data_IF_004156366015
#
_entry.id   IF_004156366015
#
_cell.length_a   1.000
_cell.length_b   1.000
_cell.length_c   1.000
_cell.angle_alpha   90.00
_cell.angle_beta   90.00
_cell.angle_gamma   90.00
#
_symmetry.space_group_name_H-M   'P 1'
#
loop_
_entity.id
_entity.type
_entity.pdbx_description
1 polymer ?
#
# COMPACT_ATOMS: atom_id res chain seq x y z
N UNK A 1 -48.13 -14.15 58.89
CA UNK A 1 -47.71 -13.36 58.00
C UNK A 1 -46.96 -14.22 56.93
N UNK A 2 -47.16 -14.27 55.67
CA UNK A 2 -46.48 -15.01 54.54
C UNK A 2 -45.86 -14.05 53.92
N UNK A 3 -44.05 -14.14 53.50
CA UNK A 3 -43.27 -12.73 53.22
C UNK A 3 -43.02 -14.03 51.78
N UNK A 4 -43.52 -13.00 50.81
CA UNK A 4 -43.81 -13.63 49.49
C UNK A 4 -42.18 -13.31 48.40
N UNK A 5 -41.20 -13.75 48.10
CA UNK A 5 -40.40 -13.04 47.54
C UNK A 5 -40.47 -13.46 45.93
N UNK A 6 -40.69 -12.24 45.68
CA UNK A 6 -40.41 -12.00 44.24
C UNK A 6 -39.12 -12.34 43.69
N UNK A 7 -38.84 -13.11 42.70
CA UNK A 7 -37.41 -13.27 42.00
C UNK A 7 -37.85 -12.89 40.54
N UNK A 8 -37.27 -11.77 41.10
CA UNK A 8 -36.89 -11.17 39.31
C UNK A 8 -35.94 -11.47 38.61
N UNK A 9 -36.83 -12.55 37.43
CA UNK A 9 -35.80 -13.15 36.36
C UNK A 9 -35.01 -11.94 35.49
N UNK A 10 -33.86 -11.85 36.05
CA UNK A 10 -33.14 -10.80 34.71
C UNK A 10 -32.75 -11.43 33.17
N UNK A 11 -33.76 -11.21 32.49
CA UNK A 11 -33.09 -12.01 31.18
C UNK A 11 -31.98 -11.40 30.20
N UNK A 12 -30.75 -11.17 30.23
CA UNK A 12 -29.66 -11.12 29.58
C UNK A 12 -30.09 -11.16 28.22
N UNK A 13 -29.92 -10.50 27.62
CA UNK A 13 -30.42 -10.53 26.27
C UNK A 13 -28.31 -10.81 25.55
N UNK A 14 -28.00 -11.52 25.12
CA UNK A 14 -26.78 -11.70 24.93
C UNK A 14 -27.03 -11.17 23.39
N UNK A 15 -26.16 -10.22 23.12
CA UNK A 15 -26.21 -9.59 22.00
C UNK A 15 -24.86 -10.26 21.05
N UNK A 16 -25.02 -11.18 20.29
CA UNK A 16 -24.76 -11.84 19.68
C UNK A 16 -23.62 -10.79 18.62
N UNK A 17 -22.58 -10.18 18.56
CA UNK A 17 -22.02 -9.44 17.80
C UNK A 17 -21.27 -10.58 17.06
N UNK A 18 -22.42 -10.75 15.60
CA UNK A 18 -21.60 -11.10 14.72
C UNK A 18 -20.55 -10.81 13.82
N UNK A 19 -19.66 -10.99 14.32
CA UNK A 19 -18.12 -10.57 13.90
C UNK A 19 -17.87 -11.35 12.48
N UNK A 20 -18.42 -11.06 11.77
CA UNK A 20 -18.35 -11.46 10.22
C UNK A 20 -17.21 -11.45 10.03
N UNK A 21 -16.51 -12.41 10.16
CA UNK A 21 -14.95 -13.17 10.03
C UNK A 21 -15.03 -13.15 8.44
N UNK A 22 -14.57 -12.40 7.90
CA UNK A 22 -14.35 -12.69 6.56
C UNK A 22 -13.39 -14.19 6.73
N UNK A 23 -14.12 -15.31 7.11
CA UNK A 23 -13.84 -16.24 6.46
C UNK A 23 -12.78 -15.90 5.36
N UNK A 24 -11.41 -15.77 5.57
CA UNK A 24 -10.28 -15.97 4.25
C UNK A 24 -9.94 -17.34 4.31
N UNK A 25 -10.62 -17.54 3.05
CA UNK A 25 -10.40 -18.75 2.49
C UNK A 25 -8.70 -18.70 2.23
N UNK A 26 -8.03 -19.00 3.82
CA UNK A 26 -6.80 -19.55 3.70
C UNK A 26 -6.32 -20.63 2.28
N UNK A 27 -6.19 -20.38 0.94
CA UNK A 27 -5.65 -21.61 -0.05
C UNK A 27 -4.82 -22.35 0.60
N UNK A 28 -4.62 -23.05 1.08
CA UNK A 28 -3.63 -24.49 0.88
C UNK A 28 -2.33 -24.09 0.04
N UNK A 29 -1.22 -24.12 0.66
CA UNK A 29 -0.34 -24.03 -0.27
C UNK A 29 -0.13 -24.25 -1.43
N UNK A 30 0.13 -22.97 -2.11
CA UNK A 30 0.46 -23.01 -3.54
C UNK A 30 1.09 -24.39 -4.10
N UNK A 31 1.49 -24.90 -5.11
CA UNK A 31 2.49 -25.29 -5.60
C UNK A 31 3.35 -24.67 -6.08
N UNK A 32 4.38 -24.75 -5.36
CA UNK A 32 5.56 -23.66 -5.38
C UNK A 32 6.34 -24.13 -6.26
N UNK A 33 6.42 -25.51 -6.72
CA UNK A 33 7.77 -26.31 -7.32
C UNK A 33 8.08 -25.65 -8.73
N UNK A 34 7.08 -24.44 -9.60
CA UNK A 34 7.07 -23.83 -10.46
C UNK A 34 7.77 -22.59 -10.01
N UNK A 35 7.73 -21.99 -8.64
CA UNK A 35 7.73 -20.32 -8.49
C UNK A 35 9.48 -20.24 -8.12
N UNK A 36 9.90 -19.50 -9.20
CA UNK A 36 11.28 -19.15 -9.00
C UNK A 36 11.89 -17.84 -8.32
N UNK A 37 11.30 -17.54 -7.26
CA UNK A 37 11.31 -15.98 -6.14
C UNK A 37 12.75 -15.67 -5.86
N UNK A 38 13.84 -16.45 -6.76
CA UNK A 38 14.87 -15.81 -6.54
C UNK A 38 15.95 -16.72 -6.47
N UNK A 39 17.60 -16.73 -6.73
CA UNK A 39 18.03 -15.32 -6.36
C UNK A 39 17.51 -14.24 -7.78
N UNK A 40 17.31 -12.79 -7.22
CA UNK A 40 16.66 -11.82 -8.06
C UNK A 40 18.55 -11.87 -8.79
N UNK A 41 17.99 -10.73 -10.24
CA UNK A 41 18.97 -10.42 -10.70
C UNK A 41 20.13 -9.24 -10.10
N UNK A 42 20.04 -8.76 -8.92
CA UNK A 42 21.08 -8.40 -8.40
C UNK A 42 21.95 -9.11 -6.83
N UNK A 43 21.32 -10.48 -7.51
CA UNK A 43 21.44 -11.27 -5.63
C UNK A 43 20.87 -11.80 -4.89
N UNK A 44 21.10 -12.98 -4.24
CA UNK A 44 20.39 -13.51 -3.04
C UNK A 44 20.44 -12.77 -1.79
N UNK A 45 21.14 -11.56 -1.72
CA UNK A 45 21.21 -10.43 -0.62
C UNK A 45 20.60 -9.73 -0.67
N UNK A 46 20.36 -9.22 -2.23
CA UNK A 46 19.44 -7.99 -2.31
C UNK A 46 18.21 -7.79 -1.43
N UNK A 47 18.15 -6.36 -1.27
CA UNK A 47 16.98 -6.23 -0.50
C UNK A 47 16.59 -4.80 -0.96
N UNK A 48 16.71 -4.48 -2.19
CA UNK A 48 16.16 -3.18 -2.56
C UNK A 48 15.59 -3.13 -3.57
N UNK A 49 15.62 -4.36 -4.40
CA UNK A 49 14.84 -4.72 -5.54
C UNK A 49 15.18 -3.92 -6.86
N UNK A 50 13.96 -3.55 -6.92
CA UNK A 50 14.21 -2.52 -8.68
C UNK A 50 14.48 -0.78 -8.22
N UNK A 51 14.58 -0.99 -7.06
CA UNK A 51 15.30 0.33 -6.69
C UNK A 51 16.57 0.94 -7.02
N UNK A 52 17.36 -0.66 -7.28
CA UNK A 52 18.67 -0.95 -7.72
C UNK A 52 18.73 0.20 -8.96
N UNK A 53 17.76 0.27 -9.96
CA UNK A 53 17.59 1.06 -11.42
C UNK A 53 18.52 2.20 -11.03
N UNK A 54 18.02 3.10 -10.15
CA UNK A 54 18.82 4.37 -9.31
C UNK A 54 19.98 4.36 -9.98
N UNK A 55 20.82 3.24 -9.83
CA UNK A 55 22.51 2.95 -9.90
C UNK A 55 22.84 2.94 -11.60
N UNK A 56 21.59 3.08 -12.11
CA UNK A 56 22.28 3.02 -13.50
C UNK A 56 21.82 4.41 -13.98
N UNK A 57 23.62 5.32 -14.22
CA UNK A 57 23.00 6.44 -14.94
C UNK A 57 22.17 7.42 -16.45
N UNK A 58 22.05 6.26 -16.90
CA UNK A 58 21.01 5.99 -18.23
C UNK A 58 19.61 6.19 -17.90
N UNK A 59 19.46 4.81 -17.30
CA UNK A 59 18.04 5.42 -16.50
C UNK A 59 17.24 6.80 -15.83
N UNK A 60 18.79 7.41 -15.14
CA UNK A 60 18.66 8.47 -14.32
C UNK A 60 18.47 9.55 -15.14
N UNK A 61 19.37 9.54 -16.65
CA UNK A 61 19.39 10.51 -16.92
C UNK A 61 18.03 10.39 -17.98
N UNK A 62 17.69 9.49 -18.28
CA UNK A 62 16.36 9.16 -18.88
C UNK A 62 14.99 9.94 -18.43
N UNK A 63 15.38 9.26 -16.83
CA UNK A 63 14.10 10.69 -15.77
C UNK A 63 14.05 11.65 -15.54
N UNK A 64 15.21 12.31 -16.03
CA UNK A 64 15.63 13.67 -15.76
C UNK A 64 15.19 14.48 -17.24
N UNK A 65 15.11 14.23 -18.31
CA UNK A 65 14.99 14.29 -19.28
C UNK A 65 13.87 14.66 -19.71
N UNK A 66 12.77 14.41 -18.91
CA UNK A 66 11.04 14.32 -18.84
C UNK A 66 11.00 15.77 -17.91
N UNK A 67 11.79 15.92 -17.79
CA UNK A 67 11.62 17.58 -16.87
C UNK A 67 11.21 18.62 -17.73
N UNK A 68 10.15 19.01 -18.22
CA UNK A 68 9.68 20.29 -19.36
C UNK A 68 9.43 21.26 -18.53
N UNK A 69 9.12 21.69 -17.37
CA UNK A 69 8.40 22.95 -16.95
C UNK A 69 9.26 23.40 -15.82
N UNK A 70 10.09 22.41 -15.41
CA UNK A 70 11.11 22.64 -13.82
C UNK A 70 9.72 22.99 -12.97
N UNK A 71 8.63 22.08 -13.10
CA UNK A 71 7.38 22.29 -11.61
C UNK A 71 7.48 20.92 -11.18
N UNK A 72 7.43 21.55 -9.64
CA UNK A 72 7.42 19.72 -8.63
C UNK A 72 5.77 20.00 -8.51
N UNK A 73 5.05 18.95 -9.00
CA UNK A 73 3.57 18.10 -7.98
C UNK A 73 3.78 17.18 -7.16
N UNK A 74 2.87 17.51 -6.27
CA UNK A 74 2.87 16.58 -4.97
C UNK A 74 1.54 16.06 -5.80
N UNK A 75 1.40 14.23 -5.62
CA UNK A 75 0.82 13.48 -5.83
C UNK A 75 0.42 12.68 -4.89
N UNK A 76 0.47 13.17 -3.76
CA UNK A 76 -0.06 12.22 -2.48
C UNK A 76 -0.94 12.74 -1.81
N UNK A 77 -2.13 11.75 -1.47
CA UNK A 77 -2.93 12.83 -0.88
C UNK A 77 -2.92 12.43 0.75
N UNK A 78 -3.35 13.43 1.60
CA UNK A 78 -3.17 13.70 3.00
C UNK A 78 -3.65 12.51 3.81
N UNK A 79 -3.28 12.10 4.93
CA UNK A 79 -3.54 11.08 6.47
C UNK A 79 -4.71 12.19 6.62
N UNK A 80 -6.21 11.40 7.27
CA UNK A 80 -7.00 11.92 7.90
C UNK A 80 -7.95 10.50 8.50
N UNK A 81 -8.82 10.70 9.11
CA UNK A 81 -9.26 10.02 9.91
C UNK A 81 -10.71 9.06 9.24
N UNK A 82 -10.99 10.06 8.51
CA UNK A 82 -11.93 9.58 7.17
C UNK A 82 -11.76 9.24 5.50
N UNK A 83 -10.52 8.61 5.79
CA UNK A 83 -9.78 8.15 4.33
C UNK A 83 -10.79 6.56 4.06
N UNK A 84 -10.89 6.46 3.13
CA UNK A 84 -11.70 5.57 3.37
C UNK A 84 -10.48 4.04 3.13
N UNK A 85 -10.05 3.72 3.79
CA UNK A 85 -9.48 3.02 4.40
C UNK A 85 -9.78 0.92 3.86
N UNK A 86 -8.71 0.58 3.23
CA UNK A 86 -9.01 -0.91 3.37
C UNK A 86 -9.18 -1.87 4.74
N UNK A 87 -10.77 -2.26 4.76
CA UNK A 87 -10.84 -3.31 6.05
C UNK A 87 -10.51 -2.51 7.34
N UNK A 88 -9.95 -2.78 8.38
CA UNK A 88 -10.43 -2.51 9.69
C UNK A 88 -9.40 -1.82 9.78
N UNK A 89 -8.54 -1.00 9.02
CA UNK A 89 -7.53 -0.24 8.94
C UNK A 89 -7.99 1.71 9.89
N UNK A 90 -7.43 1.83 10.75
CA UNK A 90 -7.75 2.91 10.87
C UNK A 90 -6.34 4.34 11.21
N UNK A 91 -6.76 5.47 11.04
CA UNK A 91 -5.73 6.64 11.01
C UNK A 91 -5.66 7.04 12.39
N UNK A 92 -5.22 7.62 13.51
CA UNK A 92 -5.21 8.62 14.36
C UNK A 92 -3.98 9.14 15.16
N UNK A 93 -4.23 10.73 15.00
CA UNK A 93 -3.51 11.70 15.88
C UNK A 93 -3.62 12.19 16.68
N UNK A 94 -2.94 12.34 17.61
CA UNK A 94 -3.33 13.28 18.55
C UNK A 94 -2.13 14.50 18.93
N UNK A 95 -2.42 15.41 19.68
CA UNK A 95 -1.06 16.14 20.47
C UNK A 95 -1.21 15.95 22.03
N UNK A 96 -0.21 15.30 22.29
CA UNK A 96 -0.60 15.33 24.20
C UNK A 96 0.01 16.35 24.91
N UNK A 97 -1.14 17.35 24.88
CA UNK A 97 -0.47 18.57 25.64
C UNK A 97 -0.25 19.65 24.91
N UNK A 98 -0.74 20.52 25.24
CA UNK A 98 -0.91 22.07 24.42
C UNK A 98 -0.44 23.62 24.69
N UNK A 99 1.19 23.57 25.28
CA UNK A 99 1.94 22.70 24.44
C UNK A 99 2.39 21.18 24.92
N UNK A 100 2.54 20.48 24.41
CA UNK A 100 3.44 19.08 24.83
C UNK A 100 4.35 19.39 25.43
N UNK A 101 5.43 20.10 25.28
CA UNK A 101 6.76 21.06 26.34
C UNK A 101 6.87 22.11 26.16
N UNK A 102 7.66 22.82 26.89
CA UNK A 102 7.88 23.79 27.44
C UNK A 102 7.08 24.86 28.30
N UNK A 103 7.36 26.17 29.17
CA UNK A 103 8.35 26.88 28.16
C UNK A 103 9.67 26.52 28.19
N UNK A 104 10.57 27.03 27.51
CA UNK A 104 12.21 26.57 28.03
C UNK A 104 13.10 28.00 27.65
N UNK A 105 13.81 28.12 28.86
CA UNK A 105 14.61 29.00 28.26
C UNK A 105 14.15 30.55 28.35
N UNK A 106 15.51 31.69 27.60
CA UNK A 106 14.91 32.99 27.56
C UNK A 106 13.72 33.65 27.02
N UNK A 107 13.43 32.77 25.54
CA UNK A 107 12.83 32.91 24.76
C UNK A 107 11.50 32.12 24.62
N UNK A 108 11.40 31.63 26.36
CA UNK A 108 10.56 30.96 26.32
C UNK A 108 9.66 29.78 24.82
N UNK A 109 10.39 29.28 24.75
CA UNK A 109 10.25 28.06 23.85
C UNK A 109 9.37 27.06 23.85
N UNK A 110 8.29 26.83 23.05
CA UNK A 110 7.32 25.99 23.21
C UNK A 110 7.55 24.87 21.99
N UNK A 111 7.08 23.89 22.52
CA UNK A 111 6.94 22.74 21.21
C UNK A 111 5.35 21.35 21.74
N UNK A 112 5.28 21.15 20.64
CA UNK A 112 4.42 20.28 20.00
C UNK A 112 5.03 19.19 19.17
N UNK A 113 4.53 17.54 19.69
CA UNK A 113 4.73 16.17 19.22
C UNK A 113 3.78 15.92 19.05
N UNK A 114 3.05 15.15 18.11
CA UNK A 114 2.14 14.33 17.46
C UNK A 114 2.57 12.80 17.45
N UNK A 115 1.61 12.13 18.43
CA UNK A 115 1.02 10.51 18.41
C UNK A 115 0.71 10.44 17.19
N UNK A 116 1.25 9.33 16.36
CA UNK A 116 0.32 8.95 15.42
C UNK A 116 0.06 7.16 15.52
N UNK A 117 -1.21 6.69 15.41
CA UNK A 117 -1.47 4.97 15.36
C UNK A 117 -2.36 4.72 14.24
N UNK A 118 -1.30 4.03 13.73
CA UNK A 118 -2.09 3.47 12.20
C UNK A 118 -1.26 1.80 11.69
N UNK A 119 -2.06 1.75 11.14
CA UNK A 119 -1.07 0.45 10.04
C UNK A 119 -0.46 1.35 9.26
N UNK A 120 0.84 1.29 9.20
CA UNK A 120 1.26 2.28 8.05
C UNK A 120 0.90 1.78 6.53
N UNK A 121 0.75 2.38 5.93
CA UNK A 121 0.36 1.49 4.39
C UNK A 121 -0.87 1.48 4.18
N UNK A 122 -1.92 1.26 3.21
CA UNK A 122 -3.02 0.80 3.04
C UNK A 122 -4.22 2.46 3.91
N UNK A 123 -3.96 3.37 4.31
CA UNK A 123 -4.49 4.15 4.58
C UNK A 123 -4.88 5.38 3.54
N UNK A 124 -4.02 5.87 2.96
CA UNK A 124 -3.59 6.57 2.29
C UNK A 124 -2.32 6.79 1.20
N UNK A 125 -1.56 7.87 0.64
CA UNK A 125 -0.54 7.58 -0.27
C UNK A 125 0.62 6.46 0.34
N UNK A 126 1.45 5.64 0.02
CA UNK A 126 2.23 5.10 0.47
C UNK A 126 2.96 4.16 -0.20
N UNK A 127 3.97 3.32 0.18
CA UNK A 127 4.99 2.71 -0.35
C UNK A 127 5.17 1.48 -0.01
N UNK A 128 4.70 0.34 -0.51
CA UNK A 128 5.06 -1.07 -0.25
C UNK A 128 6.33 -1.82 -0.61
N UNK A 129 7.05 -1.80 0.05
CA UNK A 129 8.26 -2.34 0.04
C UNK A 129 8.36 -4.04 0.04
N UNK A 130 9.56 -4.56 -0.42
CA UNK A 130 9.81 -5.87 -0.28
C UNK A 130 8.93 -6.80 0.63
N UNK A 131 8.69 -6.66 1.82
CA UNK A 131 8.09 -7.27 2.73
C UNK A 131 6.57 -7.22 2.95
N UNK A 132 5.69 -6.21 2.04
CA UNK A 132 4.19 -6.39 1.90
C UNK A 132 3.43 -7.36 1.33
N UNK A 133 3.66 -7.79 0.43
CA UNK A 133 3.03 -8.76 -0.80
C UNK A 133 3.90 -10.22 -0.68
N UNK A 134 3.19 -11.40 -0.19
CA UNK A 134 4.08 -12.29 -0.62
C UNK A 134 3.40 -13.50 -1.29
N UNK A 135 3.46 -14.83 -0.85
CA UNK A 135 2.62 -15.93 -1.77
C UNK A 135 3.18 -17.14 -0.33
N UNK A 136 1.72 -17.70 -0.18
CA UNK A 136 2.25 -18.73 0.70
C UNK A 136 2.36 -19.67 0.02
N UNK A 137 3.57 -20.24 0.48
CA UNK A 137 4.52 -21.52 -0.09
C UNK A 137 4.42 -22.88 0.88
N UNK A 138 4.90 -23.96 0.51
CA UNK A 138 4.70 -25.42 1.53
C UNK A 138 6.27 -24.56 2.15
N UNK A 139 6.61 -23.79 2.29
CA UNK A 139 7.84 -23.33 3.65
C UNK A 139 7.14 -22.31 3.92
N UNK A 140 6.42 -22.32 3.92
CA UNK A 140 5.23 -20.82 4.53
C UNK A 140 5.53 -19.83 3.92
N UNK A 141 4.94 -18.56 4.44
CA UNK A 141 5.07 -17.47 3.92
C UNK A 141 6.31 -16.76 3.20
N UNK A 142 6.70 -16.86 1.69
CA UNK A 142 7.59 -16.35 1.00
C UNK A 142 7.45 -15.16 0.67
N UNK A 143 8.30 -14.00 0.60
CA UNK A 143 8.67 -12.50 -0.11
C UNK A 143 9.55 -12.54 -0.81
N UNK A 144 10.00 -11.44 -1.28
CA UNK A 144 11.11 -10.99 -2.19
C UNK A 144 12.24 -11.90 -1.58
N UNK A 145 13.04 -12.25 -3.04
CA UNK A 145 13.96 -13.01 -3.09
C UNK A 145 14.45 -14.34 -2.39
N UNK A 146 13.07 -15.15 -2.21
CA UNK A 146 12.63 -16.42 -1.87
C UNK A 146 13.12 -16.15 0.19
N UNK A 147 12.64 -15.03 0.47
CA UNK A 147 12.56 -15.00 1.98
C UNK A 147 11.15 -15.29 2.79
N UNK A 148 11.71 -16.29 3.68
CA UNK A 148 11.11 -16.78 4.68
C UNK A 148 10.43 -15.97 5.53
N UNK A 149 8.97 -15.35 5.97
CA UNK A 149 8.68 -14.08 6.60
C UNK A 149 9.63 -14.29 8.47
N UNK A 150 9.20 -16.23 8.85
CA UNK A 150 9.74 -16.34 10.00
C UNK A 150 11.45 -16.08 10.41
N UNK A 151 11.83 -16.34 9.84
CA UNK A 151 13.49 -16.04 9.30
C UNK A 151 13.68 -14.82 8.90
N UNK A 152 13.15 -14.19 8.27
CA UNK A 152 13.54 -12.79 7.99
C UNK A 152 13.18 -11.41 9.12
N UNK A 153 12.58 -11.58 9.93
CA UNK A 153 12.33 -10.52 10.70
C UNK A 153 12.71 -10.32 11.59
N UNK A 154 13.15 -9.32 12.20
CA UNK A 154 13.74 -8.69 13.72
C UNK A 154 12.94 -9.15 14.60
N UNK A 155 13.68 -9.75 15.76
CA UNK A 155 12.47 -10.21 16.71
C UNK A 155 13.56 -10.15 18.05
N UNK A 156 12.53 -9.67 18.83
CA UNK A 156 12.99 -9.21 20.78
C UNK A 156 13.29 -10.31 21.16
N UNK A 157 14.31 -10.39 22.20
CA UNK A 157 14.50 -11.53 23.03
C UNK A 157 12.83 -12.04 23.83
N UNK A 158 11.63 -11.55 23.75
CA UNK A 158 10.30 -12.16 24.23
C UNK A 158 9.52 -12.76 22.23
N UNK A 159 10.11 -12.70 21.47
CA UNK A 159 10.07 -13.33 20.05
C UNK A 159 9.22 -12.26 19.69
N UNK A 160 9.04 -11.38 20.11
CA UNK A 160 7.90 -9.62 19.40
C UNK A 160 8.72 -9.75 18.33
N UNK A 161 8.27 -9.05 16.87
CA UNK A 161 8.86 -8.60 15.34
C UNK A 161 8.65 -7.01 15.96
N UNK A 162 9.59 -6.74 15.83
CA UNK A 162 10.13 -4.76 15.99
C UNK A 162 10.75 -4.72 14.14
N UNK A 163 10.90 -5.17 12.96
CA UNK A 163 11.15 -4.76 12.24
C UNK A 163 11.00 -6.07 10.73
N UNK A 164 11.16 -5.66 9.74
CA UNK A 164 11.26 -6.72 8.61
C UNK A 164 12.91 -7.03 8.08
N UNK A 165 13.94 -6.65 8.86
CA UNK A 165 15.01 -7.05 8.68
C UNK A 165 15.38 -6.67 6.91
N UNK A 166 15.90 -8.20 6.57
CA UNK A 166 16.17 -8.02 4.80
C UNK A 166 14.91 -7.71 4.02
N UNK A 167 14.22 -7.72 4.69
CA UNK A 167 12.70 -7.10 3.56
C UNK A 167 11.86 -5.69 4.21
N UNK A 168 13.07 -4.94 5.20
CA UNK A 168 12.65 -3.70 5.28
C UNK A 168 12.26 -2.50 4.13
N UNK A 169 11.69 -1.54 4.29
CA UNK A 169 11.55 -0.61 3.14
C UNK A 169 12.71 0.29 3.44
N UNK A 170 13.09 0.69 4.34
CA UNK A 170 14.22 1.07 4.40
C UNK A 170 15.92 1.16 3.59
N UNK A 171 15.86 -0.54 3.23
CA UNK A 171 16.67 -0.71 2.07
C UNK A 171 16.36 -0.11 0.51
N UNK A 172 15.19 0.20 0.72
CA UNK A 172 14.66 0.82 -0.90
C UNK A 172 14.85 2.36 -0.52
N UNK A 173 14.49 2.53 0.64
CA UNK A 173 15.02 4.16 1.20
C UNK A 173 16.08 4.66 0.89
N UNK A 174 17.52 4.06 1.20
CA UNK A 174 18.33 4.26 0.83
C UNK A 174 19.08 4.77 -0.77
N UNK A 175 18.03 3.77 -1.53
CA UNK A 175 18.45 3.93 -3.05
C UNK A 175 17.18 5.40 -3.35
N UNK A 176 16.67 5.55 -3.00
CA UNK A 176 15.30 5.74 -3.65
C UNK A 176 15.08 5.34 -4.88
N UNK A 177 13.87 6.19 -5.51
CA UNK A 177 13.61 6.03 -7.40
C UNK A 177 13.92 6.90 -8.24
N UNK A 178 14.61 7.11 -8.78
CA UNK A 178 14.32 8.06 -9.87
C UNK A 178 14.03 7.04 -11.22
N UNK A 179 13.43 7.59 -11.84
CA UNK A 179 12.81 6.93 -12.84
C UNK A 179 11.54 7.87 -14.22
N UNK A 180 11.92 7.58 -15.30
CA UNK A 180 11.09 8.00 -15.61
C UNK A 180 9.56 6.84 -15.86
N UNK A 181 8.63 8.04 -15.14
CA UNK A 181 6.70 8.04 -14.70
C UNK A 181 6.20 7.58 -16.34
N UNK A 182 5.26 6.61 -16.59
CA UNK A 182 5.02 6.79 -17.66
C UNK A 182 3.25 6.30 -16.80
N UNK A 183 2.36 7.31 -16.89
CA UNK A 183 1.20 6.86 -16.34
C UNK A 183 -0.27 6.69 -17.47
N UNK A 184 -0.50 5.56 -17.25
CA UNK A 184 -1.62 5.24 -18.19
C UNK A 184 -2.53 5.19 -17.43
N UNK A 185 -3.86 5.55 -18.24
CA UNK A 185 -5.17 6.10 -18.39
C UNK A 185 -6.06 4.75 -18.74
N UNK A 186 -6.44 4.32 -17.24
CA UNK A 186 -7.61 3.26 -17.65
C UNK A 186 -8.88 3.21 -17.66
N UNK A 187 -9.34 4.81 -16.96
CA UNK A 187 -10.81 5.39 -17.33
C UNK A 187 -10.65 5.37 -18.23
N UNK A 188 -10.35 6.63 -19.11
CA UNK A 188 -9.62 7.32 -20.63
C UNK A 188 -9.71 5.99 -21.43
N UNK A 189 -9.19 5.04 -21.56
CA UNK A 189 -8.73 3.78 -22.22
C UNK A 189 -10.31 2.93 -22.44
N UNK A 190 -11.06 2.85 -20.86
CA UNK A 190 -12.24 1.82 -20.90
C UNK A 190 -13.59 3.03 -21.70
N UNK A 191 -13.09 3.79 -21.20
CA UNK A 191 -13.96 5.42 -22.30
C UNK A 191 -14.02 4.71 -23.29
N UNK A 192 -13.08 4.92 -24.13
CA UNK A 192 -12.86 4.48 -25.46
C UNK A 192 -13.19 3.42 -25.95
N UNK A 193 -13.06 2.47 -25.14
CA UNK A 193 -13.52 0.99 -25.84
C UNK A 193 -14.78 0.87 -25.47
N UNK A 194 -15.60 1.94 -24.84
CA UNK A 194 -17.28 1.77 -24.61
C UNK A 194 -17.62 1.13 -23.35
N UNK A 195 -16.48 0.34 -22.70
CA UNK A 195 -16.69 -0.37 -21.36
C UNK A 195 -16.93 0.62 -20.53
N UNK A 196 -17.21 1.61 -20.40
CA UNK A 196 -17.08 2.99 -19.16
C UNK A 196 -17.90 3.64 -19.62
N UNK A 197 -19.03 4.26 -18.89
CA UNK A 197 -19.81 5.17 -19.52
C UNK A 197 -18.87 6.99 -19.47
N UNK A 198 -19.47 7.83 -20.15
CA UNK A 198 -18.97 9.10 -19.92
C UNK A 198 -18.56 9.69 -18.70
N UNK A 199 -19.89 9.37 -18.36
CA UNK A 199 -20.08 10.29 -16.94
C UNK A 199 -19.16 9.41 -15.63
N UNK A 200 -18.77 8.46 -15.88
CA UNK A 200 -18.29 7.53 -15.01
C UNK A 200 -16.98 8.03 -14.83
N UNK A 201 -15.94 8.25 -13.62
CA UNK A 201 -14.93 8.74 -13.21
C UNK A 201 -13.47 7.58 -12.26
N UNK A 202 -14.49 6.71 -12.11
CA UNK A 202 -13.55 5.48 -11.57
C UNK A 202 -13.62 4.26 -12.36
N UNK A 203 -13.10 3.34 -12.21
CA UNK A 203 -13.23 1.71 -12.75
C UNK A 203 -14.06 1.12 -11.90
N UNK A 204 -14.79 0.43 -12.09
CA UNK A 204 -15.54 -0.60 -11.08
C UNK A 204 -14.64 -1.49 -10.15
N UNK A 205 -15.00 -1.32 -8.87
CA UNK A 205 -14.40 -2.54 -8.28
C UNK A 205 -14.79 -3.75 -8.52
N UNK A 206 -13.53 -4.61 -8.64
CA UNK A 206 -13.85 -6.02 -9.44
C UNK A 206 -14.47 -7.09 -8.14
N UNK A 207 -15.42 -7.63 -8.61
CA UNK A 207 -16.01 -8.51 -8.03
C UNK A 207 -15.89 -10.16 -8.27
N UNK A 208 -15.55 -10.19 -9.41
CA UNK A 208 -14.61 -11.68 -10.56
C UNK A 208 -14.17 -11.26 -11.17
N UNK A 209 -13.40 -12.46 -11.64
CA UNK A 209 -12.42 -12.22 -12.73
C UNK A 209 -13.08 -11.92 -14.16
N UNK A 210 -12.71 -11.04 -15.23
CA UNK A 210 -13.06 -10.92 -16.11
C UNK A 210 -13.70 -9.34 -15.67
N UNK A 211 -14.23 -8.76 -14.77
CA UNK A 211 -15.02 -7.76 -14.57
C UNK A 211 -14.13 -6.30 -15.32
N UNK A 212 -14.56 -5.35 -15.49
CA UNK A 212 -14.19 -4.28 -16.24
C UNK A 212 -13.08 -3.62 -15.82
N UNK A 213 -13.41 -3.65 -14.30
CA UNK A 213 -12.30 -2.86 -13.50
C UNK A 213 -10.95 -3.26 -12.95
N UNK A 214 -10.83 -5.22 -14.06
CA UNK A 214 -9.46 -5.57 -13.87
C UNK A 214 -9.09 -4.91 -15.09
N UNK A 215 -7.69 -4.03 -14.73
CA UNK A 215 -6.66 -4.23 -15.74
C UNK A 215 -5.83 -5.13 -16.31
N UNK A 216 -5.64 -5.76 -17.44
CA UNK A 216 -5.08 -6.84 -17.92
C UNK A 216 -3.52 -6.20 -18.56
N UNK A 217 -2.84 -7.27 -19.26
CA UNK A 217 -2.04 -7.03 -19.57
C UNK A 217 -2.00 -6.31 -21.00
N UNK A 218 -3.27 -6.90 -21.77
CA UNK A 218 -3.59 -6.73 -22.98
C UNK A 218 -4.32 -4.65 -22.92
N UNK A 219 -4.30 -4.74 -21.81
CA UNK A 219 -5.11 -3.33 -21.58
C UNK A 219 -3.94 -2.54 -21.50
N UNK A 220 -2.81 -2.88 -20.89
CA UNK A 220 -1.60 -2.01 -20.26
C UNK A 220 -1.01 -1.64 -22.25
N UNK A 221 -1.18 -2.69 -23.05
CA UNK A 221 -0.43 -2.49 -23.85
C UNK A 221 -1.62 -1.47 -25.00
N UNK A 222 -2.30 -2.10 -25.29
CA UNK A 222 -3.79 -1.33 -25.47
C UNK A 222 -3.38 0.96 -24.99
N UNK A 223 -3.07 0.98 -24.35
CA UNK A 223 -3.30 2.41 -23.23
C UNK A 223 -1.68 2.37 -23.80
N UNK A 224 -0.49 2.20 -24.05
CA UNK A 224 0.61 2.21 -24.65
C UNK A 224 0.58 2.74 -26.03
N UNK A 225 -0.45 1.88 -26.48
CA UNK A 225 -0.46 2.44 -28.09
C UNK A 225 -1.90 3.46 -28.25
N UNK A 226 -2.68 3.54 -27.58
CA UNK A 226 -3.34 5.02 -27.40
C UNK A 226 -3.19 6.05 -27.36
N UNK A 227 -1.84 5.95 -26.05
CA UNK A 227 -1.45 6.96 -25.78
C UNK A 227 0.00 7.81 -26.14
N UNK A 228 0.25 6.95 -27.67
CA UNK A 228 1.76 7.11 -28.18
C UNK A 228 2.70 7.02 -27.13
N UNK A 229 2.71 6.51 -26.48
CA UNK A 229 4.00 6.51 -25.46
C UNK A 229 5.30 5.54 -27.11
N UNK A 230 5.87 6.23 -27.14
CA UNK A 230 7.16 5.90 -28.02
C UNK A 230 7.75 5.14 -27.24
N UNK A 231 8.52 3.91 -27.89
CA UNK A 231 9.19 2.53 -27.39
C UNK A 231 8.85 2.28 -26.44
N UNK A 232 7.22 2.60 -25.87
CA UNK A 232 6.80 1.82 -25.10
C UNK A 232 7.60 1.79 -23.33
N UNK A 233 7.29 0.61 -22.57
CA UNK A 233 7.62 0.48 -21.21
C UNK A 233 9.62 -0.03 -21.59
N UNK A 234 9.79 0.49 -20.91
CA UNK A 234 11.64 0.44 -20.81
C UNK A 234 11.53 0.16 -19.68
N UNK A 235 13.25 -0.84 -19.64
CA UNK A 235 13.56 -1.21 -18.16
C UNK A 235 13.82 0.10 -17.15
N UNK A 236 13.56 -0.36 -15.60
CA UNK A 236 13.63 1.14 -14.84
C UNK A 236 12.61 2.16 -15.27
N UNK A 237 10.94 2.17 -15.82
CA UNK A 237 10.84 2.96 -15.51
C UNK A 237 9.56 2.66 -14.78
N UNK A 238 9.02 3.43 -14.11
CA UNK A 238 7.82 3.77 -13.52
C UNK A 238 6.80 3.76 -14.09
N UNK A 239 5.58 2.83 -13.44
CA UNK A 239 4.39 2.82 -14.07
C UNK A 239 3.47 3.26 -13.62
N UNK A 240 2.52 4.83 -13.67
CA UNK A 240 1.23 4.90 -12.77
C UNK A 240 -0.04 4.74 -13.42
N UNK A 241 -1.44 3.64 -13.19
CA UNK A 241 -2.10 3.15 -13.41
C UNK A 241 -3.19 3.98 -12.73
N UNK A 242 -3.75 5.10 -13.51
CA UNK A 242 -5.20 5.81 -13.10
C UNK A 242 -6.20 5.38 -13.03
N UNK A 243 -6.56 4.73 -11.95
CA UNK A 243 -8.01 3.99 -12.01
C UNK A 243 -9.36 4.84 -11.60
N UNK A 244 -9.01 5.59 -11.71
CA UNK A 244 -10.42 6.98 -10.70
C UNK A 244 -10.23 7.09 -8.95
N UNK A 245 -9.89 5.61 -8.35
CA UNK A 245 -9.85 5.25 -7.28
C UNK A 245 -9.34 6.05 -6.39
N UNK A 246 -8.67 7.29 -6.58
CA UNK A 246 -7.91 8.28 -5.92
C UNK A 246 -9.32 9.40 -5.65
N UNK A 247 -10.53 9.50 -6.72
CA UNK A 247 -11.45 10.34 -6.54
C UNK A 247 -12.48 9.86 -5.59
N UNK A 248 -12.25 8.75 -4.91
CA UNK A 248 -12.69 8.44 -3.08
C UNK A 248 -12.27 9.32 -2.22
N UNK A 249 -10.95 9.85 -2.36
CA UNK A 249 -10.44 10.47 -0.97
C UNK A 249 -10.50 11.69 -1.38
N UNK A 250 -11.34 12.30 -0.21
CA UNK A 250 -11.57 13.96 0.01
C UNK A 250 -10.12 13.94 -0.08
N UNK A 251 -10.04 15.34 -0.05
CA UNK A 251 -8.28 16.55 -0.13
C UNK A 251 -9.12 17.47 1.49
N UNK A 252 -10.75 17.37 1.41
CA UNK A 252 -11.14 18.50 2.79
C UNK A 252 -10.67 18.08 4.06
N UNK A 253 -10.16 18.79 4.35
CA UNK A 253 -9.77 19.35 6.30
C UNK A 253 -10.81 19.57 6.92
#
# INVERSE_FOLDING_TARGET
MKRSTIFTAVSGALLALSTGAFAQVVPGPQDDSALSWGPSQWGKDDRAGSANYTKDPAIVARALAQIKQNKAITIGKYYHREAPAFGPRSWSMYIPGTPTGGPFGKNALVYHDELVITQIGQIQTQFDGPGHVGVNTSKGPMFYNSRISWDAYERGAGGQVYGMGPLGVEHVGELGFVCRLVVLDAVAYRKSQGKLAASEEMLPIPKKPGDSGIVTQADVEGMLKAQGIEGGLQKGDCVALHTGQGNTWSNDR
#
